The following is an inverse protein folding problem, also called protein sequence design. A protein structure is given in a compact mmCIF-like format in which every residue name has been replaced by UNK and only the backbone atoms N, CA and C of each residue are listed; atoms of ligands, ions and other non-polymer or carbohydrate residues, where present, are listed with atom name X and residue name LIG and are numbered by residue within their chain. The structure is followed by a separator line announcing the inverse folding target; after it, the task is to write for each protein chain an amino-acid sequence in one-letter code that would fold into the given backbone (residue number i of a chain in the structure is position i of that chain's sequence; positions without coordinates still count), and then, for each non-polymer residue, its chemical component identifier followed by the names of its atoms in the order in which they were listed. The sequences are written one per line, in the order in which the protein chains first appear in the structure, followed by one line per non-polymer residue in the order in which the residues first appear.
data_IF_302480404065
#
_entry.id   IF_302480404065
#
_cell.length_a   1.000
_cell.length_b   1.000
_cell.length_c   1.000
_cell.angle_alpha   90.00
_cell.angle_beta   90.00
_cell.angle_gamma   90.00
#
_symmetry.space_group_name_H-M   'P 1'
#
loop_
_entity.id
_entity.type
_entity.pdbx_description
1 polymer ?
#
# COMPACT_ATOMS: atom_id res chain seq x y z
N UNK A 1 -1.03 -37.44 -50.33
CA UNK A 1 -1.84 -38.20 -50.96
C UNK A 1 -1.79 -39.86 -50.66
N UNK A 2 -2.46 -40.76 -51.49
CA UNK A 2 -2.17 -42.18 -50.37
C UNK A 2 -0.49 -42.44 -51.06
N UNK A 3 -0.09 -43.42 -49.92
CA UNK A 3 1.11 -44.06 -50.40
C UNK A 3 0.98 -44.78 -51.67
N UNK A 4 2.16 -44.84 -52.13
CA UNK A 4 2.05 -45.46 -53.58
C UNK A 4 3.19 -46.62 -53.59
N UNK A 5 2.57 -47.88 -53.83
CA UNK A 5 3.59 -48.99 -53.83
C UNK A 5 4.28 -49.06 -55.40
N UNK A 6 5.36 -49.55 -55.39
CA UNK A 6 6.20 -50.16 -56.40
C UNK A 6 6.01 -51.53 -56.51
N UNK A 7 5.29 -51.66 -57.84
CA UNK A 7 4.93 -52.96 -58.18
C UNK A 7 6.43 -53.83 -59.49
N UNK A 8 7.13 -54.84 -58.20
CA UNK A 8 8.74 -55.12 -58.57
C UNK A 8 8.00 -56.56 -59.98
N UNK A 9 6.83 -57.43 -59.56
CA UNK A 9 6.79 -58.43 -60.58
C UNK A 9 4.90 -58.42 -60.79
N UNK A 10 4.44 -58.96 -61.60
CA UNK A 10 3.44 -59.36 -62.03
C UNK A 10 2.19 -60.00 -61.02
N UNK A 11 1.21 -58.70 -61.04
CA UNK A 11 0.48 -59.20 -59.78
C UNK A 11 -0.55 -60.06 -59.80
N UNK A 12 -1.29 -61.12 -59.31
CA UNK A 12 -2.30 -61.78 -59.32
C UNK A 12 -3.35 -61.62 -60.83
N UNK A 13 -3.37 -60.51 -61.08
CA UNK A 13 -4.39 -60.08 -62.01
C UNK A 13 -3.37 -60.05 -63.43
N UNK A 14 -2.67 -60.45 -63.52
CA UNK A 14 -1.49 -60.88 -65.08
C UNK A 14 -1.04 -59.17 -65.93
N UNK A 15 -1.08 -58.51 -64.54
CA UNK A 15 -0.61 -57.32 -65.65
C UNK A 15 1.06 -57.33 -65.11
N UNK A 16 1.50 -56.54 -65.92
CA UNK A 16 3.20 -56.54 -65.88
C UNK A 16 3.66 -55.75 -64.63
N UNK A 17 4.91 -55.90 -64.42
CA UNK A 17 5.81 -54.82 -62.92
C UNK A 17 5.47 -53.51 -63.60
N UNK A 18 5.87 -52.49 -62.58
CA UNK A 18 6.17 -51.02 -63.03
C UNK A 18 7.46 -51.14 -63.49
N UNK A 19 7.31 -50.49 -65.02
CA UNK A 19 8.58 -50.27 -65.40
C UNK A 19 9.23 -49.22 -64.52
N UNK A 20 10.72 -49.01 -64.89
CA UNK A 20 11.72 -47.60 -64.70
C UNK A 20 11.19 -46.55 -64.07
N UNK A 21 10.70 -45.77 -65.41
CA UNK A 21 9.89 -44.69 -65.54
C UNK A 21 9.06 -44.93 -64.21
N UNK A 22 8.07 -45.68 -64.46
CA UNK A 22 6.62 -45.70 -63.78
C UNK A 22 7.41 -45.85 -62.14
N UNK A 23 7.73 -46.77 -61.63
CA UNK A 23 9.12 -46.83 -60.49
C UNK A 23 9.44 -45.43 -59.89
N UNK A 24 10.13 -44.91 -60.89
CA UNK A 24 10.50 -43.31 -60.32
C UNK A 24 9.79 -42.22 -60.32
N UNK A 25 8.51 -42.32 -61.24
CA UNK A 25 7.61 -41.06 -60.81
C UNK A 25 7.11 -41.76 -59.28
N UNK A 26 7.07 -43.00 -59.33
CA UNK A 26 6.19 -42.99 -57.85
C UNK A 26 7.25 -42.53 -56.79
N UNK A 27 8.54 -42.66 -57.03
CA UNK A 27 9.81 -42.69 -55.78
C UNK A 27 9.33 -40.76 -56.05
N UNK A 28 9.42 -39.99 -56.62
CA UNK A 28 9.37 -38.76 -56.87
C UNK A 28 8.32 -38.20 -56.11
N UNK A 29 7.02 -39.02 -56.49
CA UNK A 29 5.48 -38.21 -56.07
C UNK A 29 6.05 -38.59 -54.04
N UNK A 30 6.32 -39.51 -53.77
CA UNK A 30 6.43 -40.12 -52.07
C UNK A 30 6.94 -39.21 -51.76
N UNK A 31 8.71 -38.85 -52.34
CA UNK A 31 9.54 -38.39 -51.56
C UNK A 31 9.03 -36.82 -51.80
N UNK A 32 8.43 -35.83 -52.64
CA UNK A 32 7.62 -34.70 -52.55
C UNK A 32 6.78 -34.58 -51.62
N UNK A 33 5.72 -35.62 -51.52
CA UNK A 33 5.07 -35.63 -49.91
C UNK A 33 5.69 -35.29 -48.72
N UNK A 34 6.91 -35.79 -49.00
CA UNK A 34 7.75 -36.53 -47.63
C UNK A 34 8.06 -34.78 -47.00
N UNK A 35 9.00 -34.44 -48.45
CA UNK A 35 9.22 -32.91 -48.12
C UNK A 35 8.31 -31.60 -47.84
N UNK A 36 6.75 -31.72 -48.46
CA UNK A 36 5.87 -30.91 -48.39
C UNK A 36 5.59 -31.50 -46.50
N UNK A 37 5.17 -32.40 -46.46
CA UNK A 37 4.95 -32.96 -44.88
C UNK A 37 5.78 -32.19 -43.74
N UNK A 38 7.23 -32.50 -44.50
CA UNK A 38 8.33 -32.60 -43.47
C UNK A 38 8.46 -31.03 -43.19
N UNK A 39 8.34 -29.92 -43.81
CA UNK A 39 8.81 -28.42 -44.05
C UNK A 39 10.42 -28.63 -44.63
N UNK A 40 10.96 -27.36 -44.39
CA UNK A 40 11.85 -27.14 -44.69
C UNK A 40 12.80 -26.11 -43.63
N UNK A 41 13.91 -25.83 -43.36
CA UNK A 41 14.53 -25.03 -41.72
C UNK A 41 14.14 -24.02 -42.53
N UNK A 42 14.11 -23.50 -43.74
CA UNK A 42 14.27 -22.01 -44.17
C UNK A 42 12.25 -21.87 -45.00
N UNK A 43 11.62 -22.89 -44.45
CA UNK A 43 10.49 -22.66 -44.75
C UNK A 43 9.55 -23.76 -43.63
N UNK A 44 8.89 -23.04 -42.64
CA UNK A 44 8.72 -24.00 -41.35
C UNK A 44 6.92 -24.26 -42.33
N UNK A 45 6.22 -25.42 -41.75
CA UNK A 45 5.26 -25.78 -41.71
C UNK A 45 4.19 -25.07 -41.53
N UNK A 46 3.17 -24.61 -42.42
CA UNK A 46 1.88 -23.71 -42.33
C UNK A 46 1.18 -24.50 -41.28
N UNK A 47 0.63 -23.66 -40.62
CA UNK A 47 -0.54 -24.27 -39.42
C UNK A 47 -1.56 -25.51 -39.94
N UNK A 48 -2.08 -25.33 -41.25
CA UNK A 48 -2.93 -26.16 -41.76
C UNK A 48 -2.15 -27.58 -42.29
N UNK A 49 -1.00 -27.59 -41.85
CA UNK A 49 -0.09 -28.91 -41.97
C UNK A 49 0.24 -29.44 -40.58
N UNK A 50 0.23 -28.75 -39.46
CA UNK A 50 0.58 -29.05 -38.18
C UNK A 50 -0.20 -30.11 -37.78
N UNK A 51 -0.93 -30.67 -37.86
CA UNK A 51 -1.62 -32.12 -37.36
C UNK A 51 -2.76 -31.37 -36.33
N UNK A 52 -3.12 -30.17 -36.01
CA UNK A 52 -3.98 -29.70 -35.21
C UNK A 52 -5.52 -29.69 -35.65
N UNK A 53 -5.70 -29.97 -36.73
CA UNK A 53 -7.01 -30.31 -37.35
C UNK A 53 -7.31 -28.35 -37.83
N UNK A 54 -6.47 -27.58 -37.65
CA UNK A 54 -7.16 -26.09 -37.84
C UNK A 54 -6.01 -25.80 -39.03
N UNK A 55 -6.57 -24.55 -39.87
CA UNK A 55 -5.99 -24.15 -41.06
C UNK A 55 -5.93 -22.29 -40.51
N UNK A 56 -5.68 -21.83 -39.33
CA UNK A 56 -5.68 -20.98 -38.30
C UNK A 56 -4.82 -21.22 -37.17
N UNK A 57 -4.26 -19.99 -36.62
CA UNK A 57 -3.74 -20.41 -35.03
C UNK A 57 -4.89 -20.68 -34.44
N UNK A 58 -5.78 -19.85 -34.67
CA UNK A 58 -7.47 -20.13 -33.69
C UNK A 58 -7.34 -20.96 -33.18
N UNK A 59 -7.93 -21.79 -34.82
CA UNK A 59 -8.33 -23.56 -34.85
C UNK A 59 -7.18 -24.15 -34.12
N UNK A 60 -6.19 -24.48 -34.28
CA UNK A 60 -4.99 -25.23 -34.27
C UNK A 60 -4.84 -25.12 -32.55
N UNK A 61 -5.11 -23.81 -31.57
CA UNK A 61 -5.32 -23.81 -30.42
C UNK A 61 -6.47 -24.59 -29.73
N UNK A 62 -7.80 -24.21 -30.79
CA UNK A 62 -8.89 -25.17 -30.34
C UNK A 62 -8.33 -26.66 -30.64
N UNK A 63 -7.70 -27.11 -31.37
CA UNK A 63 -7.46 -28.20 -31.43
C UNK A 63 -6.32 -28.83 -30.48
N UNK A 64 -5.26 -28.17 -29.64
CA UNK A 64 -4.69 -28.63 -29.44
C UNK A 64 -5.46 -28.10 -27.64
N UNK A 65 -6.67 -28.19 -27.48
CA UNK A 65 -7.63 -27.93 -26.25
C UNK A 65 -6.69 -26.79 -25.35
N UNK A 66 -6.11 -25.82 -25.95
CA UNK A 66 -5.46 -24.85 -25.31
C UNK A 66 -6.89 -24.22 -24.76
N UNK A 67 -7.65 -24.20 -23.40
CA UNK A 67 -8.34 -22.98 -23.09
C UNK A 67 -7.37 -21.94 -21.83
N UNK A 68 -8.14 -21.26 -22.44
CA UNK A 68 -7.81 -19.85 -22.06
C UNK A 68 -7.96 -19.90 -20.23
N UNK A 69 -7.94 -19.11 -19.22
CA UNK A 69 -7.95 -19.09 -17.81
C UNK A 69 -9.50 -17.84 -18.35
N UNK A 70 -10.53 -17.99 -17.56
CA UNK A 70 -11.76 -17.23 -17.37
C UNK A 70 -11.92 -16.70 -16.00
N UNK A 71 -10.94 -16.88 -15.10
CA UNK A 71 -11.47 -16.43 -13.45
C UNK A 71 -9.94 -16.23 -12.87
N UNK A 72 -9.70 -15.07 -11.73
CA UNK A 72 -8.51 -15.36 -11.01
C UNK A 72 -8.40 -16.72 -10.40
N UNK A 73 -9.15 -17.76 -9.98
CA UNK A 73 -9.32 -18.69 -9.32
C UNK A 73 -9.50 -19.81 -10.14
N UNK A 74 -8.98 -19.91 -11.39
CA UNK A 74 -9.12 -21.19 -12.38
C UNK A 74 -7.98 -22.23 -12.24
N UNK A 75 -8.13 -22.66 -11.38
CA UNK A 75 -7.29 -24.46 -10.69
C UNK A 75 -7.17 -25.26 -12.29
N UNK A 76 -8.43 -25.02 -13.35
CA UNK A 76 -8.33 -26.41 -14.22
C UNK A 76 -7.53 -26.51 -14.74
N UNK A 77 -6.57 -27.99 -14.82
CA UNK A 77 -5.45 -28.07 -15.10
C UNK A 77 -5.40 -28.30 -16.68
N UNK A 78 -3.89 -28.06 -17.61
CA UNK A 78 -4.15 -27.42 -19.02
C UNK A 78 -4.83 -25.97 -19.42
N UNK A 79 -5.27 -24.86 -17.76
CA UNK A 79 -5.85 -23.46 -18.95
C UNK A 79 -4.47 -22.72 -19.09
N UNK A 80 -4.44 -21.87 -19.92
CA UNK A 80 -3.23 -21.00 -20.00
C UNK A 80 -3.59 -19.39 -19.64
N UNK A 81 -2.68 -19.14 -18.67
CA UNK A 81 -2.43 -18.16 -18.23
C UNK A 81 -2.32 -16.74 -19.43
N UNK A 82 -3.18 -15.92 -19.18
CA UNK A 82 -2.89 -14.93 -20.23
C UNK A 82 -2.16 -13.84 -19.92
N UNK A 83 -1.45 -13.48 -20.99
CA UNK A 83 -0.50 -11.84 -20.39
C UNK A 83 -0.90 -10.89 -19.30
N UNK A 84 -0.67 -10.20 -18.61
CA UNK A 84 -1.18 -9.66 -17.21
C UNK A 84 -2.42 -9.91 -16.73
N UNK A 85 -2.70 -11.48 -16.75
CA UNK A 85 -3.55 -11.87 -15.72
C UNK A 85 -3.33 -11.85 -14.26
N UNK A 86 -4.35 -11.50 -13.45
CA UNK A 86 -3.99 -11.08 -12.24
C UNK A 86 -3.44 -9.53 -11.65
N UNK A 87 -3.08 -8.86 -12.94
CA UNK A 87 -2.27 -7.74 -12.83
C UNK A 87 -0.67 -7.94 -12.44
N UNK A 88 -0.61 -9.27 -13.04
CA UNK A 88 0.65 -9.77 -12.91
C UNK A 88 1.36 -10.04 -14.35
N UNK A 89 2.80 -9.24 -14.60
CA UNK A 89 3.33 -8.69 -16.14
C UNK A 89 2.47 -7.96 -16.99
N UNK A 90 1.67 -7.31 -16.35
CA UNK A 90 0.91 -6.06 -18.01
C UNK A 90 0.69 -4.75 -16.30
N UNK A 91 0.34 -3.68 -17.31
CA UNK A 91 -0.16 -3.12 -16.58
C UNK A 91 -1.56 -3.23 -15.59
N UNK A 92 -1.53 -2.56 -14.56
CA UNK A 92 -3.15 -2.69 -13.31
C UNK A 92 -4.28 -2.45 -14.19
N UNK A 93 -4.27 -3.50 -14.21
CA UNK A 93 -5.66 -3.66 -15.05
C UNK A 93 -7.06 -2.18 -14.47
N UNK A 94 -7.38 -1.65 -15.60
CA UNK A 94 -8.29 -0.91 -15.25
C UNK A 94 -9.60 -1.59 -14.81
N UNK A 95 -10.11 -1.35 -13.87
CA UNK A 95 -11.02 -2.05 -13.14
C UNK A 95 -11.86 -1.30 -12.05
N UNK A 96 -12.56 -0.92 -12.99
CA UNK A 96 -14.36 0.38 -12.79
C UNK A 96 -14.34 0.29 -11.99
N UNK A 97 -14.52 -1.03 -10.65
CA UNK A 97 -14.29 -1.41 -9.38
C UNK A 97 -14.08 -0.63 -8.79
N UNK A 98 -14.92 -0.34 -7.20
CA UNK A 98 -14.69 0.34 -5.87
C UNK A 98 -14.06 -0.84 -5.64
N UNK A 99 -13.03 -0.50 -4.37
CA UNK A 99 -12.51 -1.02 -3.07
C UNK A 99 -13.47 -1.90 -2.95
N UNK A 100 -14.59 -2.14 -2.43
CA UNK A 100 -15.16 -3.03 -2.25
C UNK A 100 -16.14 -4.01 -3.27
N UNK A 101 -16.39 -3.81 -4.36
CA UNK A 101 -16.52 -4.54 -5.84
C UNK A 101 -15.47 -5.56 -5.96
N UNK A 102 -14.10 -5.26 -5.63
CA UNK A 102 -12.90 -6.00 -5.84
C UNK A 102 -13.04 -7.26 -5.03
N UNK A 103 -13.96 -7.39 -3.92
CA UNK A 103 -14.20 -7.98 -3.30
C UNK A 103 -14.90 -9.39 -3.73
N UNK A 104 -15.69 -9.64 -4.38
CA UNK A 104 -16.74 -10.80 -4.97
C UNK A 104 -16.61 -10.65 -6.96
N UNK A 105 -15.30 -10.06 -7.31
CA UNK A 105 -14.99 -9.89 -8.16
C UNK A 105 -13.76 -10.68 -8.55
N UNK A 106 -13.10 -10.88 -7.37
CA UNK A 106 -11.51 -11.48 -7.66
C UNK A 106 -11.77 -12.15 -6.26
N UNK A 107 -11.58 -13.32 -6.34
CA UNK A 107 -10.64 -14.44 -5.15
C UNK A 107 -9.21 -14.67 -5.29
N UNK A 108 -8.53 -15.33 -4.64
CA UNK A 108 -7.27 -15.09 -4.56
C UNK A 108 -6.79 -13.99 -4.66
N UNK A 109 -5.43 -13.62 -5.01
CA UNK A 109 -4.33 -12.13 -4.83
C UNK A 109 -4.86 -11.62 -5.54
N UNK A 110 -5.33 -10.03 -6.40
CA UNK A 110 -5.41 -9.65 -7.67
C UNK A 110 -4.36 -8.54 -7.03
N UNK A 111 -3.81 -7.76 -8.16
CA UNK A 111 -3.32 -6.09 -8.76
C UNK A 111 -4.00 -5.25 -9.44
N UNK A 112 -4.41 -4.74 -8.57
CA UNK A 112 -5.47 -3.45 -9.41
C UNK A 112 -5.36 -2.49 -9.32
N UNK A 113 -5.78 -1.46 -10.21
CA UNK A 113 -6.19 0.21 -9.21
C UNK A 113 -7.29 0.85 -9.60
N UNK A 114 -7.59 1.36 -8.42
CA UNK A 114 -9.12 1.84 -8.27
C UNK A 114 -9.35 3.05 -8.43
N UNK A 115 -9.92 3.54 -8.79
CA UNK A 115 -10.37 5.30 -9.84
C UNK A 115 -11.73 5.45 -9.84
N UNK A 116 -12.89 4.15 -9.16
CA UNK A 116 -13.94 4.28 -9.16
C UNK A 116 -14.82 5.24 -7.92
N UNK A 117 -14.50 5.59 -7.41
CA UNK A 117 -15.13 6.23 -6.11
C UNK A 117 -15.73 4.54 -4.91
N UNK A 118 -16.53 5.09 -4.25
CA UNK A 118 -16.36 4.05 -2.84
C UNK A 118 -15.84 4.28 -1.68
N UNK A 119 -16.00 2.97 -0.79
CA UNK A 119 -15.55 3.08 0.41
C UNK A 119 -13.95 3.37 0.23
N UNK A 120 -13.10 4.30 -0.59
CA UNK A 120 -11.56 4.41 -0.04
C UNK A 120 -11.72 5.32 1.68
N UNK A 121 -10.14 4.93 2.05
CA UNK A 121 -9.74 5.72 2.79
C UNK A 121 -10.50 7.31 2.82
N UNK A 122 -11.03 8.08 3.86
CA UNK A 122 -11.04 9.52 3.90
C UNK A 122 -10.01 10.49 3.34
N UNK A 123 -10.16 11.15 2.41
CA UNK A 123 -9.09 11.99 1.40
C UNK A 123 -8.39 11.42 0.48
N UNK A 124 -8.78 10.22 0.34
CA UNK A 124 -8.36 9.34 -1.02
C UNK A 124 -9.02 8.59 -1.82
N UNK A 125 -8.89 9.20 -3.41
CA UNK A 125 -9.41 9.50 -4.39
C UNK A 125 -8.99 8.01 -5.63
N UNK A 126 -7.65 7.83 -5.30
CA UNK A 126 -6.91 6.91 -6.09
C UNK A 126 -6.03 5.98 -5.76
N UNK A 127 -5.63 5.10 -6.25
CA UNK A 127 -3.93 4.53 -6.35
C UNK A 127 -4.56 2.52 -6.46
N UNK A 128 -3.20 2.11 -6.04
CA UNK A 128 -2.38 1.23 -6.39
C UNK A 128 -3.37 0.27 -5.26
N UNK A 129 -4.30 -0.58 -5.35
CA UNK A 129 -4.85 -1.99 -4.49
C UNK A 129 -4.12 -3.38 -4.78
N UNK A 130 -4.03 -3.70 -3.91
CA UNK A 130 -3.79 -5.57 -3.45
C UNK A 130 -5.03 -5.95 -2.73
N UNK A 131 -5.64 -6.95 -3.35
CA UNK A 131 -6.66 -7.81 -3.30
C UNK A 131 -6.33 -9.26 -2.73
N UNK A 132 -6.89 -9.01 -1.44
CA UNK A 132 -6.43 -10.91 -1.06
C UNK A 132 -7.70 -11.84 -0.79
N UNK A 133 -8.50 -12.40 -1.39
CA UNK A 133 -9.74 -12.49 -1.08
C UNK A 133 -9.47 -14.43 -0.96
N UNK A 134 -10.23 -15.26 -0.18
CA UNK A 134 -10.35 -16.54 0.48
C UNK A 134 -12.06 -16.52 -0.49
N UNK A 135 -12.98 -16.50 -1.01
CA UNK A 135 -13.89 -16.70 -1.77
C UNK A 135 -14.10 -15.85 -3.14
N UNK A 136 -15.16 -16.18 -3.82
CA UNK A 136 -15.83 -15.10 -4.88
C UNK A 136 -16.68 -14.29 -4.60
N UNK A 137 -17.49 -15.34 -2.69
CA UNK A 137 -18.36 -14.36 -2.40
C UNK A 137 -18.31 -12.86 -1.31
N UNK A 138 -16.48 -13.08 -1.59
CA UNK A 138 -16.14 -11.55 -0.85
C UNK A 138 -16.65 -11.75 0.90
N UNK A 139 -16.65 -12.69 1.39
CA UNK A 139 -17.05 -13.06 2.44
C UNK A 139 -15.42 -12.58 3.25
N UNK A 140 -14.34 -13.21 3.41
CA UNK A 140 -13.08 -13.29 4.21
C UNK A 140 -12.06 -12.40 2.83
N UNK A 141 -11.73 -11.35 3.04
CA UNK A 141 -10.47 -10.65 2.28
C UNK A 141 -10.03 -9.71 2.84
N UNK A 142 -8.94 -9.40 2.86
CA UNK A 142 -7.80 -8.29 2.70
C UNK A 142 -7.37 -7.45 2.20
N UNK A 143 -7.03 -6.24 1.89
CA UNK A 143 -6.79 -5.72 1.57
C UNK A 143 -5.63 -4.45 1.65
N UNK A 144 -4.50 -4.25 0.55
CA UNK A 144 -3.40 -3.14 0.86
C UNK A 144 -3.77 -1.85 -0.30
N UNK A 145 -4.02 -0.83 -0.05
CA UNK A 145 -4.10 0.39 -0.82
C UNK A 145 -2.73 1.21 -0.69
N UNK A 146 -2.22 1.35 -1.84
CA UNK A 146 -1.06 2.45 -1.96
C UNK A 146 -1.90 4.15 -2.91
N UNK A 147 -2.08 4.99 -1.50
CA UNK A 147 -2.58 6.11 -2.48
C UNK A 147 -1.47 6.59 -3.15
N UNK A 148 -1.85 7.26 -4.73
CA UNK A 148 -0.72 7.81 -5.78
C UNK A 148 -0.34 8.96 -5.70
N UNK A 149 -1.17 9.80 -4.72
CA UNK A 149 -0.97 11.45 -4.69
C UNK A 149 0.09 11.48 -3.28
N UNK A 150 -0.34 10.75 -2.26
CA UNK A 150 0.60 10.86 -0.76
C UNK A 150 1.58 9.89 -0.96
N UNK A 151 1.38 8.91 -1.26
CA UNK A 151 1.90 7.90 -1.49
C UNK A 151 2.07 7.03 -0.17
N UNK A 152 1.00 7.33 0.97
CA UNK A 152 0.37 6.80 2.29
C UNK A 152 -0.09 5.10 1.77
N UNK A 153 0.28 4.84 2.46
CA UNK A 153 -0.19 3.09 2.73
C UNK A 153 -1.43 2.92 3.40
N UNK A 154 -2.16 1.99 3.36
CA UNK A 154 -3.92 1.67 3.72
C UNK A 154 -3.90 0.28 3.62
N UNK A 155 -4.32 0.32 4.81
CA UNK A 155 -5.16 -1.73 5.09
C UNK A 155 -6.56 -1.64 5.25
N UNK A 156 -7.28 -2.61 5.30
CA UNK A 156 -8.66 -3.28 5.95
C UNK A 156 -8.51 -4.54 5.76
N UNK A 157 -9.51 -5.47 6.69
CA UNK A 157 -10.20 -6.78 6.78
C UNK A 157 -11.50 -6.90 5.86
N UNK A 158 -11.86 -7.58 5.43
CA UNK A 158 -13.53 -8.20 5.29
C UNK A 158 -13.55 -9.36 5.57
N UNK A 159 -14.36 -9.60 6.33
CA UNK A 159 -15.06 -10.84 7.66
C UNK A 159 -16.11 -10.84 7.77
N UNK A 160 -17.16 -11.96 6.96
CA UNK A 160 -18.59 -11.78 7.02
C UNK A 160 -19.23 -11.16 6.28
N UNK A 161 -18.37 -11.11 5.28
CA UNK A 161 -19.01 -9.98 4.14
C UNK A 161 -19.32 -8.60 4.69
N UNK A 162 -18.87 -8.64 5.93
CA UNK A 162 -18.41 -6.77 6.35
C UNK A 162 -17.02 -6.09 6.13
N UNK A 163 -16.84 -5.11 5.71
CA UNK A 163 -15.77 -4.68 5.47
C UNK A 163 -15.11 -3.79 7.04
N UNK A 164 -14.36 -4.12 7.16
CA UNK A 164 -13.52 -3.45 8.60
C UNK A 164 -12.99 -1.63 8.01
N UNK A 165 -13.11 -0.82 8.98
CA UNK A 165 -12.46 0.64 8.55
C UNK A 165 -11.31 0.39 7.78
N UNK A 166 -11.02 1.29 7.41
CA UNK A 166 -9.58 1.71 6.50
C UNK A 166 -8.72 1.91 7.53
N UNK A 167 -7.53 1.66 8.12
CA UNK A 167 -5.98 1.82 9.21
C UNK A 167 -5.34 2.27 7.95
N UNK A 168 -4.71 3.57 8.10
CA UNK A 168 -3.54 3.99 7.36
C UNK A 168 -2.16 3.34 8.28
N UNK A 169 -1.35 2.81 7.70
CA UNK A 169 -0.15 2.70 8.22
C UNK A 169 1.30 3.33 7.77
N UNK A 170 1.57 3.51 9.22
CA UNK A 170 2.39 4.25 9.44
C UNK A 170 3.62 3.77 9.39
N UNK A 171 4.75 4.56 9.01
CA UNK A 171 6.48 4.30 8.52
C UNK A 171 7.34 5.32 8.63
N UNK A 172 8.50 5.42 8.35
CA UNK A 172 9.32 6.65 8.61
C UNK A 172 9.22 7.70 7.57
N UNK A 173 8.11 7.93 6.74
CA UNK A 173 7.52 8.70 5.80
C UNK A 173 6.46 9.74 7.09
N UNK A 174 5.72 8.74 7.20
CA UNK A 174 4.76 9.60 7.73
C UNK A 174 4.34 9.78 9.46
N UNK A 175 5.17 8.62 9.80
CA UNK A 175 4.89 8.93 11.45
C UNK A 175 5.00 10.13 12.18
N UNK A 176 6.22 10.57 11.47
CA UNK A 176 6.42 12.29 12.32
C UNK A 176 6.05 13.34 11.80
N UNK A 177 4.54 13.18 11.01
CA UNK A 177 4.16 14.50 9.91
C UNK A 177 3.13 14.96 11.27
N UNK A 178 2.95 16.17 11.07
CA UNK A 178 1.82 16.76 11.98
C UNK A 178 1.15 16.00 12.30
N UNK A 179 0.08 15.48 12.83
CA UNK A 179 -1.12 14.67 13.24
C UNK A 179 -2.27 16.10 13.19
N UNK A 180 -1.93 17.06 12.65
CA UNK A 180 -3.33 18.37 12.65
C UNK A 180 -3.67 18.13 11.09
N UNK A 181 -2.20 18.60 10.57
CA UNK A 181 -2.37 18.80 9.19
C UNK A 181 -2.67 17.67 7.91
N UNK A 182 -1.22 16.89 8.45
CA UNK A 182 -0.69 15.47 8.02
C UNK A 182 -1.07 13.99 8.29
N UNK A 183 -1.58 13.81 9.24
CA UNK A 183 -2.20 12.93 9.90
C UNK A 183 -1.04 12.31 10.47
N UNK A 184 -0.31 12.82 10.95
CA UNK A 184 1.38 11.76 11.60
C UNK A 184 1.14 10.89 12.94
N UNK A 185 1.23 10.50 13.58
CA UNK A 185 1.33 9.62 14.72
C UNK A 185 1.90 10.78 15.70
N UNK A 186 2.95 11.49 15.56
CA UNK A 186 3.59 12.73 16.34
C UNK A 186 4.49 13.67 15.50
N UNK A 187 4.26 14.99 16.25
CA UNK A 187 5.19 15.80 15.72
C UNK A 187 5.96 16.79 16.77
N UNK A 188 7.37 17.37 16.48
CA UNK A 188 7.82 18.25 17.46
C UNK A 188 8.21 19.18 16.17
N UNK A 189 8.27 20.41 16.99
CA UNK A 189 8.39 21.53 16.25
C UNK A 189 8.86 22.63 17.40
N UNK A 190 9.38 23.61 17.35
CA UNK A 190 9.79 24.83 18.08
C UNK A 190 9.17 25.88 17.19
N UNK A 191 8.26 26.37 18.39
CA UNK A 191 7.06 27.83 18.55
C UNK A 191 7.18 28.83 19.38
N UNK A 192 7.71 29.78 19.03
CA UNK A 192 7.92 30.28 20.33
C UNK A 192 9.12 30.84 20.72
N UNK A 193 10.11 29.64 20.75
CA UNK A 193 11.21 29.25 21.68
C UNK A 193 11.42 28.33 22.22
N UNK A 194 9.53 27.20 22.31
CA UNK A 194 9.54 26.07 22.77
C UNK A 194 9.35 24.97 21.83
N UNK A 195 9.75 23.14 22.43
CA UNK A 195 9.67 22.50 21.74
C UNK A 195 8.15 22.24 22.01
N UNK A 196 7.31 21.86 21.17
CA UNK A 196 5.77 21.06 20.92
C UNK A 196 5.58 20.42 20.31
N UNK A 197 5.70 18.72 21.07
CA UNK A 197 5.57 17.61 20.90
C UNK A 197 4.19 17.19 20.90
N UNK A 198 3.66 17.09 19.72
CA UNK A 198 2.10 16.91 19.78
C UNK A 198 1.71 15.18 19.37
N UNK A 199 1.04 14.25 19.95
CA UNK A 199 0.49 13.20 19.66
C UNK A 199 -0.98 13.21 18.80
N UNK A 200 -0.96 12.16 18.25
CA UNK A 200 -2.00 11.72 17.14
C UNK A 200 -3.58 11.50 18.11
N UNK A 201 -3.32 11.01 19.61
CA UNK A 201 -4.12 10.72 20.95
C UNK A 201 -5.22 12.26 21.16
N UNK A 202 -4.09 13.35 20.57
CA UNK A 202 -4.69 14.52 21.18
C UNK A 202 -4.00 15.13 22.41
N UNK A 203 -2.60 14.23 22.57
CA UNK A 203 -2.10 14.86 24.03
C UNK A 203 -0.71 15.99 23.33
N UNK A 204 -0.32 16.52 24.37
CA UNK A 204 0.39 17.81 23.43
C UNK A 204 1.69 17.83 24.62
N UNK A 205 3.22 18.13 24.50
CA UNK A 205 4.02 18.13 25.56
C UNK A 205 4.68 19.29 24.77
N UNK A 206 4.65 20.44 25.93
CA UNK A 206 5.52 21.76 25.60
C UNK A 206 6.36 22.41 26.37
N UNK A 207 7.83 21.97 26.09
CA UNK A 207 8.72 22.68 26.86
C UNK A 207 9.56 23.70 26.70
N UNK A 208 10.40 24.24 27.43
CA UNK A 208 11.42 25.20 26.72
C UNK A 208 11.77 26.12 27.94
N UNK A 209 12.46 27.14 27.63
CA UNK A 209 13.25 28.60 28.81
C UNK A 209 12.35 29.41 28.77
N UNK A 210 11.52 29.72 29.52
CA UNK A 210 10.49 30.97 29.53
C UNK A 210 11.69 32.08 29.89
N UNK A 211 10.90 33.18 29.90
CA UNK A 211 12.13 34.28 29.72
C UNK A 211 12.26 34.99 31.01
N UNK A 212 13.24 35.63 31.32
CA UNK A 212 13.88 35.83 33.01
C UNK A 212 13.14 36.62 33.60
N UNK A 213 12.74 35.95 34.62
CA UNK A 213 12.06 37.36 35.44
C UNK A 213 11.79 38.40 35.83
N UNK A 214 11.36 39.69 36.00
CA UNK A 214 11.91 40.52 37.02
C UNK A 214 12.38 40.28 38.74
N UNK A 215 13.47 41.04 38.28
CA UNK A 215 13.95 40.75 39.79
C UNK A 215 12.79 40.95 41.09
N UNK A 216 12.81 39.59 41.73
CA UNK A 216 12.38 39.57 42.95
C UNK A 216 12.70 39.46 44.20
N UNK A 217 12.00 40.65 45.11
CA UNK A 217 12.86 41.05 46.41
C UNK A 217 13.51 39.99 47.07
N UNK A 218 14.18 40.10 47.90
CA UNK A 218 14.04 39.30 49.04
C UNK A 218 13.08 38.84 50.40
N UNK A 219 12.95 37.35 50.22
CA UNK A 219 12.29 36.88 51.23
C UNK A 219 10.65 36.83 50.17
N UNK A 220 10.66 37.25 49.19
CA UNK A 220 9.20 38.20 49.05
C UNK A 220 8.81 36.78 47.92
N UNK A 221 7.44 36.78 48.02
CA UNK A 221 6.11 35.25 47.23
C UNK A 221 6.48 36.03 46.27
N UNK A 222 6.30 35.71 44.88
CA UNK A 222 5.68 36.55 43.91
C UNK A 222 5.47 35.65 42.56
N UNK A 223 3.98 35.32 42.18
CA UNK A 223 3.46 34.99 40.70
C UNK A 223 4.15 35.20 39.56
N UNK A 224 4.53 34.36 38.78
CA UNK A 224 5.16 34.15 38.01
C UNK A 224 4.30 33.67 36.70
N UNK A 225 3.42 34.62 35.56
CA UNK A 225 3.28 34.30 34.24
C UNK A 225 3.90 33.60 33.13
N UNK A 226 3.92 32.81 32.84
CA UNK A 226 4.49 32.43 31.55
C UNK A 226 3.76 31.60 30.32
N UNK A 227 3.34 32.66 29.04
CA UNK A 227 2.29 32.17 28.08
C UNK A 227 3.83 30.99 27.32
N UNK A 228 2.44 30.26 26.86
CA UNK A 228 2.56 29.11 25.75
C UNK A 228 2.52 29.45 24.45
N UNK A 229 3.12 28.74 23.72
CA UNK A 229 3.22 29.01 22.02
C UNK A 229 2.02 28.61 21.52
N UNK A 230 0.69 28.08 22.72
CA UNK A 230 -0.43 26.87 21.59
C UNK A 230 -1.05 27.12 22.99
N UNK A 231 -2.34 27.03 22.30
CA UNK A 231 -3.51 27.03 23.50
C UNK A 231 -3.76 25.43 23.71
N UNK A 232 -3.83 25.11 24.93
CA UNK A 232 -4.74 24.30 25.12
C UNK A 232 -5.95 23.55 25.27
N UNK A 233 -6.77 22.81 24.71
CA UNK A 233 -8.32 22.02 24.84
C UNK A 233 -8.65 21.91 26.49
N UNK A 234 -9.61 22.19 26.89
CA UNK A 234 -10.22 21.94 28.04
C UNK A 234 -11.40 20.48 27.58
N UNK A 235 -10.18 19.52 28.10
CA UNK A 235 -11.44 17.90 27.22
C UNK A 235 -11.75 17.45 28.68
N UNK A 236 -12.63 17.76 29.28
CA UNK A 236 -13.88 17.26 30.32
C UNK A 236 -12.99 16.94 31.76
N UNK A 237 -13.94 16.67 33.18
CA UNK A 237 -13.44 16.85 34.24
C UNK A 237 -12.56 15.04 34.15
N UNK A 238 -11.15 15.41 34.44
CA UNK A 238 -10.68 14.14 34.84
C UNK A 238 -9.15 14.47 33.54
N UNK A 239 -8.57 14.74 32.79
CA UNK A 239 -7.49 15.30 31.93
C UNK A 239 -6.76 16.70 33.00
N UNK A 240 -6.03 15.87 33.42
CA UNK A 240 -5.40 16.83 34.69
C UNK A 240 -3.96 17.51 33.75
N UNK A 241 -4.30 18.70 33.21
CA UNK A 241 -3.00 19.20 33.00
C UNK A 241 -1.64 18.54 33.89
N UNK A 242 -0.15 18.51 33.39
CA UNK A 242 0.80 18.66 34.55
C UNK A 242 1.59 19.68 33.77
N UNK A 243 2.21 20.84 34.65
CA UNK A 243 3.21 21.32 35.00
C UNK A 243 4.37 21.05 35.71
N UNK A 244 5.51 21.40 34.95
CA UNK A 244 6.24 21.20 36.07
C UNK A 244 7.49 22.32 35.54
N UNK A 245 7.87 23.16 36.92
CA UNK A 245 8.70 24.06 36.51
C UNK A 245 10.28 24.01 37.24
N UNK A 246 10.73 24.19 36.56
CA UNK A 246 12.87 24.39 37.70
C UNK A 246 12.84 25.75 37.66
N UNK A 247 13.20 26.57 38.94
CA UNK A 247 13.19 28.26 38.55
C UNK A 247 15.00 27.89 38.88
N UNK A 248 15.74 28.36 38.24
CA UNK A 248 17.30 28.55 37.97
C UNK A 248 17.64 30.18 38.45
N UNK A 249 18.02 30.11 39.68
CA UNK A 249 18.53 31.56 40.38
C UNK A 249 19.56 31.94 39.56
N UNK A 250 19.85 33.19 39.22
CA UNK A 250 20.88 33.89 38.64
C UNK A 250 21.93 34.77 39.40
N UNK A 251 22.26 34.93 40.80
CA UNK A 251 23.04 34.96 42.12
C UNK A 251 23.20 33.90 42.92
N UNK A 252 22.48 33.92 43.51
CA UNK A 252 22.48 32.65 44.76
C UNK A 252 21.63 31.90 44.68
N UNK A 253 22.19 30.17 44.97
CA UNK A 253 21.01 29.21 45.54
C UNK A 253 20.25 29.44 46.34
N UNK A 254 20.14 30.76 47.05
CA UNK A 254 19.05 30.15 48.62
C UNK A 254 17.98 30.92 47.60
N UNK A 255 17.17 29.96 47.86
CA UNK A 255 15.46 30.08 47.92
C UNK A 255 14.73 28.97 48.24
N UNK A 256 13.45 29.18 48.34
CA UNK A 256 12.68 28.07 48.50
C UNK A 256 11.89 27.06 47.33
N UNK A 257 12.45 27.29 46.44
CA UNK A 257 12.18 26.30 44.65
C UNK A 257 10.80 27.03 44.64
N UNK A 258 9.99 26.48 43.83
CA UNK A 258 8.77 26.67 43.27
C UNK A 258 7.49 26.25 44.18
N UNK A 259 7.46 26.88 44.70
CA UNK A 259 6.11 26.02 45.80
C UNK A 259 4.67 25.78 45.22
N UNK A 260 4.52 26.73 44.42
CA UNK A 260 2.91 25.77 43.66
C UNK A 260 3.34 26.08 42.04
N UNK A 261 2.06 25.52 41.49
CA UNK A 261 2.52 25.81 40.00
C UNK A 261 1.09 25.12 39.60
N UNK A 262 0.41 25.59 38.47
CA UNK A 262 -0.39 25.28 38.02
C UNK A 262 -0.69 26.48 36.27
N UNK A 263 -2.25 25.67 35.43
CA UNK A 263 -2.52 26.37 34.51
C UNK A 263 -3.17 28.05 35.16
N UNK A 264 -2.81 28.89 35.01
CA UNK A 264 -3.36 30.15 35.04
C UNK A 264 -5.25 30.38 33.79
N UNK A 265 -4.48 29.86 32.45
CA UNK A 265 -5.61 29.59 31.61
C UNK A 265 -5.38 28.75 30.60
N UNK A 266 -5.62 28.54 29.48
CA UNK A 266 -5.26 27.54 28.57
C UNK A 266 -4.04 27.56 27.77
N UNK A 267 -3.21 28.83 27.83
CA UNK A 267 -2.18 29.35 27.41
C UNK A 267 -1.12 30.22 28.22
N UNK A 268 -1.64 29.97 29.37
CA UNK A 268 -0.81 30.42 30.69
C UNK A 268 -0.47 29.63 31.65
N UNK A 269 0.61 29.03 32.00
CA UNK A 269 1.34 29.08 33.41
C UNK A 269 1.65 29.83 34.35
N UNK A 270 1.12 29.53 35.74
CA UNK A 270 1.73 30.39 36.64
C UNK A 270 2.13 29.04 37.69
N UNK A 271 3.23 29.77 38.29
CA UNK A 271 3.85 29.37 39.33
C UNK A 271 4.61 30.52 40.45
N UNK A 272 4.52 29.75 41.22
CA UNK A 272 4.76 30.67 42.72
C UNK A 272 6.16 30.35 43.48
N UNK A 273 6.73 31.13 42.81
CA UNK A 273 8.33 31.46 43.34
C UNK A 273 8.51 32.20 44.73
N UNK A 274 9.04 31.67 45.74
CA UNK A 274 9.51 32.25 47.26
C UNK A 274 11.00 32.06 47.14
N UNK A 275 11.43 33.67 47.01
CA UNK A 275 12.63 34.01 47.10
C UNK A 275 13.53 33.64 48.46
N UNK A 276 15.35 33.37 48.40
CA UNK A 276 15.51 33.63 49.80
C UNK A 276 15.89 35.19 49.71
N UNK A 277 17.24 35.46 50.77
CA UNK A 277 17.57 37.08 51.47
C UNK A 277 18.18 37.81 50.27
N UNK A 278 18.62 37.03 49.27
CA UNK A 278 19.12 38.09 48.30
C UNK A 278 18.31 38.00 47.06
N UNK A 279 17.67 39.49 47.12
CA UNK A 279 16.99 39.99 45.64
C UNK A 279 17.90 39.79 44.43
N UNK A 280 16.70 38.41 43.48
CA UNK A 280 17.59 38.07 41.83
C UNK A 280 16.25 37.86 41.20
N UNK A 281 17.40 37.73 40.15
CA UNK A 281 16.12 36.85 38.93
C UNK A 281 16.50 35.66 38.80
N UNK A 282 15.29 34.92 38.32
CA UNK A 282 15.39 33.18 37.63
C UNK A 282 15.10 32.68 36.36
N UNK A 283 15.86 31.86 36.21
CA UNK A 283 15.33 31.67 34.36
C UNK A 283 14.73 30.17 34.62
N UNK A 284 13.36 30.21 34.22
CA UNK A 284 12.76 29.56 34.35
C UNK A 284 12.74 28.25 33.28
N UNK A 285 12.88 26.89 33.40
CA UNK A 285 12.37 26.11 32.65
C UNK A 285 11.34 25.08 32.88
N UNK A 286 10.01 25.41 31.92
CA UNK A 286 9.24 24.79 32.16
C UNK A 286 8.96 23.56 30.75
N UNK A 287 7.41 22.42 31.35
CA UNK A 287 7.35 21.45 30.87
C UNK A 287 5.96 21.28 31.06
N UNK A 288 4.95 21.22 30.29
CA UNK A 288 3.55 21.43 30.27
C UNK A 288 3.04 20.05 29.74
N UNK A 289 2.52 18.99 29.83
CA UNK A 289 1.26 18.15 29.45
C UNK A 289 0.22 18.86 29.69
N UNK A 290 -0.43 18.65 28.14
CA UNK A 290 -2.32 18.62 28.13
C UNK A 290 -2.68 18.47 27.09
N UNK A 291 -3.43 18.79 26.06
CA UNK A 291 -4.19 18.32 25.05
C UNK A 291 -4.20 19.36 24.11
N UNK A 292 -4.65 19.15 22.97
CA UNK A 292 -4.53 19.79 21.68
C UNK A 292 -5.73 19.76 20.74
N UNK A 293 -6.59 18.51 21.04
CA UNK A 293 -7.74 17.90 20.81
C UNK A 293 -8.95 17.22 21.57
#
# INVERSE_FOLDING_TARGET
MARQEIILGTPPTGLGGDTPRVANSKINAMTSELYQGIGTPTSPLPVSKGGTGGTSQATAQTGLGLVKVTSSIDSTSGNLLLAGWGGLGGQLQSRSYTPDQMFTTQAGGSFSYANNGGAYPAGVTDGALINMGYDTAGQFAYQLLGDWRTGSLYRRGRAAGTSGAWGKIYDSLNSVADPISSGGLMSSALIGGYLVNRYANGEVNVRGIAPLTATIAANAFTTIFVSLPITLVNGALGAAFKSTTNAQPQITYDFYGVVAEYLSDLSTIAFIIRNGATAQTFQPTINVWGRWK
#
